data_IF_989213549642
#
_entry.id   IF_989213549642
#
_cell.length_a   1.000
_cell.length_b   1.000
_cell.length_c   1.000
_cell.angle_alpha   90.00
_cell.angle_beta   90.00
_cell.angle_gamma   90.00
#
_symmetry.space_group_name_H-M   'P 1'
#
loop_
_entity.id
_entity.type
_entity.pdbx_description
1 polymer ?
#
# COMPACT_ATOMS: atom_id res chain seq x y z
N UNK A 1 45.55 14.16 -31.71
CA UNK A 1 46.31 13.20 -32.71
C UNK A 1 47.14 14.10 -33.57
N UNK A 2 46.22 14.79 -34.88
CA UNK A 2 46.34 15.44 -36.18
C UNK A 2 47.32 16.58 -35.13
N UNK A 3 46.77 17.59 -34.56
CA UNK A 3 47.08 19.14 -33.71
C UNK A 3 48.64 18.39 -33.74
N UNK A 4 48.84 18.09 -33.11
CA UNK A 4 50.31 17.91 -32.51
C UNK A 4 51.28 17.54 -34.12
N UNK A 5 50.75 16.72 -34.77
CA UNK A 5 51.64 16.60 -35.84
C UNK A 5 51.59 17.48 -36.67
N UNK A 6 51.00 18.74 -36.98
CA UNK A 6 50.62 19.54 -37.90
C UNK A 6 51.90 20.69 -37.09
N UNK A 7 51.43 20.76 -35.97
CA UNK A 7 52.72 21.64 -35.17
C UNK A 7 53.91 21.46 -35.49
N UNK A 8 54.04 20.15 -35.17
CA UNK A 8 55.93 19.60 -35.38
C UNK A 8 56.57 19.91 -36.75
N UNK A 9 55.81 19.37 -37.87
CA UNK A 9 55.81 19.61 -39.11
C UNK A 9 56.27 21.42 -39.53
N UNK A 10 55.43 22.01 -39.01
CA UNK A 10 55.53 23.67 -39.23
C UNK A 10 56.83 24.30 -37.89
N UNK A 11 57.11 23.63 -36.84
CA UNK A 11 58.35 24.25 -36.18
C UNK A 11 59.17 23.73 -36.74
N UNK A 12 59.20 22.07 -37.33
CA UNK A 12 60.54 21.58 -37.94
C UNK A 12 60.74 22.88 -39.27
N UNK A 13 60.10 23.19 -40.07
CA UNK A 13 59.94 23.69 -41.12
C UNK A 13 60.79 25.13 -41.13
N UNK A 14 60.46 25.51 -40.09
CA UNK A 14 61.16 27.21 -39.82
C UNK A 14 62.32 27.08 -39.51
N UNK A 15 62.69 26.02 -38.42
CA UNK A 15 63.75 26.06 -37.99
C UNK A 15 65.01 25.46 -39.03
N UNK A 16 64.25 24.40 -39.82
CA UNK A 16 65.30 23.98 -41.38
C UNK A 16 65.63 25.29 -42.58
N UNK A 17 64.45 26.23 -42.21
CA UNK A 17 64.32 27.50 -42.73
C UNK A 17 65.82 28.48 -42.01
N UNK A 18 65.82 28.68 -41.33
CA UNK A 18 66.54 29.53 -40.03
C UNK A 18 68.33 28.78 -40.65
N UNK A 19 68.19 27.39 -40.95
CA UNK A 19 69.35 26.70 -40.87
C UNK A 19 70.11 26.61 -39.67
N UNK A 20 69.40 25.94 -38.57
CA UNK A 20 69.52 26.33 -36.78
C UNK A 20 70.28 25.18 -37.00
N UNK A 21 69.85 23.80 -37.63
CA UNK A 21 70.59 22.42 -37.26
C UNK A 21 70.02 21.39 -36.45
N UNK A 22 68.67 22.06 -35.76
CA UNK A 22 68.09 21.79 -34.40
C UNK A 22 67.16 20.70 -35.01
N UNK A 23 66.76 19.48 -34.57
CA UNK A 23 65.93 18.61 -35.12
C UNK A 23 64.88 18.25 -34.03
N UNK A 24 63.60 18.69 -33.90
CA UNK A 24 62.52 18.08 -32.88
C UNK A 24 62.04 16.88 -32.87
N UNK A 25 62.19 16.27 -32.09
CA UNK A 25 61.94 14.22 -31.77
C UNK A 25 60.59 15.09 -31.39
N UNK A 26 59.82 15.10 -30.81
CA UNK A 26 58.57 15.30 -29.92
C UNK A 26 58.18 16.37 -29.41
N UNK A 27 56.81 17.47 -29.94
CA UNK A 27 56.16 18.23 -28.94
C UNK A 27 55.34 17.53 -28.49
N UNK A 28 54.89 18.64 -27.05
CA UNK A 28 54.17 18.29 -25.55
C UNK A 28 53.38 19.45 -26.06
N UNK A 29 52.06 19.34 -26.44
CA UNK A 29 51.12 20.38 -26.00
C UNK A 29 50.88 20.56 -24.62
N UNK A 30 51.14 21.24 -23.79
CA UNK A 30 50.47 21.45 -22.40
C UNK A 30 49.28 21.50 -23.00
N UNK A 31 48.54 21.61 -21.48
CA UNK A 31 47.17 21.41 -21.39
C UNK A 31 46.14 22.48 -22.04
N UNK A 32 45.42 22.46 -22.83
CA UNK A 32 44.69 24.02 -23.34
C UNK A 32 43.26 24.17 -22.52
N UNK A 33 43.34 24.64 -21.40
CA UNK A 33 42.51 25.01 -20.50
C UNK A 33 41.72 25.91 -21.61
N UNK A 34 40.26 25.80 -21.36
CA UNK A 34 39.45 26.93 -22.34
C UNK A 34 39.29 28.12 -21.53
N UNK A 35 39.88 29.79 -22.30
CA UNK A 35 39.84 30.99 -21.66
C UNK A 35 38.80 31.18 -20.57
N UNK A 36 39.53 31.50 -19.57
CA UNK A 36 38.37 31.94 -18.35
C UNK A 36 37.14 32.45 -18.17
N UNK A 37 36.95 33.60 -19.48
CA UNK A 37 35.80 34.19 -20.06
C UNK A 37 35.11 33.00 -20.63
N UNK A 38 35.15 32.53 -21.24
CA UNK A 38 33.83 30.83 -21.77
C UNK A 38 33.62 29.72 -21.28
N UNK A 39 34.50 29.37 -19.92
CA UNK A 39 34.41 28.39 -19.08
C UNK A 39 33.19 28.04 -18.95
N UNK A 40 31.98 29.21 -17.95
CA UNK A 40 30.74 28.83 -17.56
C UNK A 40 29.74 29.36 -18.52
N UNK A 41 29.96 29.17 -19.82
CA UNK A 41 28.71 29.15 -20.74
C UNK A 41 29.06 27.43 -21.57
N UNK A 42 30.15 27.26 -21.50
CA UNK A 42 30.43 25.79 -21.81
C UNK A 42 30.04 24.47 -20.65
N UNK A 43 30.42 25.30 -19.59
CA UNK A 43 29.39 24.20 -18.34
C UNK A 43 27.65 24.52 -18.60
N UNK A 44 27.71 25.73 -18.84
CA UNK A 44 26.01 25.77 -18.29
C UNK A 44 25.71 24.37 -19.86
N UNK A 45 26.12 24.52 -21.10
CA UNK A 45 25.82 23.46 -21.98
C UNK A 45 25.70 21.98 -21.41
N UNK A 46 27.04 21.75 -20.99
CA UNK A 46 27.04 20.11 -20.64
C UNK A 46 25.96 19.91 -19.79
N UNK A 47 25.89 20.93 -18.46
CA UNK A 47 24.50 20.78 -17.10
C UNK A 47 22.90 20.16 -18.14
N UNK A 48 23.01 21.24 -19.23
CA UNK A 48 21.56 21.42 -19.70
C UNK A 48 21.60 19.78 -20.56
N UNK A 49 22.87 19.29 -21.36
CA UNK A 49 23.09 17.57 -21.45
C UNK A 49 22.70 16.94 -21.10
N UNK A 50 23.50 16.65 -19.81
CA UNK A 50 23.34 16.01 -18.56
C UNK A 50 21.57 15.89 -17.82
N UNK A 51 21.11 17.11 -18.01
CA UNK A 51 19.74 17.05 -17.40
C UNK A 51 18.60 16.86 -18.64
N UNK A 52 19.31 17.21 -19.65
CA UNK A 52 18.35 16.34 -20.79
C UNK A 52 18.32 14.57 -20.93
N UNK A 53 19.77 14.06 -20.68
CA UNK A 53 20.19 12.24 -20.64
C UNK A 53 19.32 12.51 -19.40
N UNK A 54 19.49 12.82 -18.13
CA UNK A 54 18.52 12.31 -16.81
C UNK A 54 17.03 12.82 -16.84
N UNK A 55 16.83 13.25 -17.65
CA UNK A 55 14.97 13.40 -18.09
C UNK A 55 14.56 12.45 -19.09
N UNK A 56 15.68 11.86 -19.88
CA UNK A 56 15.20 10.57 -20.94
C UNK A 56 15.06 9.57 -20.00
N UNK A 57 16.25 9.13 -19.05
CA UNK A 57 16.38 8.29 -18.40
C UNK A 57 15.18 7.60 -17.76
N UNK A 58 14.63 9.30 -16.89
CA UNK A 58 13.66 8.79 -16.05
C UNK A 58 12.27 8.71 -16.56
N UNK A 59 12.05 9.49 -17.90
CA UNK A 59 10.69 8.66 -18.72
C UNK A 59 10.75 7.69 -18.96
N UNK A 60 11.93 7.02 -19.10
CA UNK A 60 12.11 5.39 -19.59
C UNK A 60 12.06 4.72 -18.75
N UNK A 61 12.72 5.07 -17.72
CA UNK A 61 12.27 4.09 -16.02
C UNK A 61 10.67 4.25 -16.05
N UNK A 62 10.14 5.60 -16.22
CA UNK A 62 8.59 5.94 -15.58
C UNK A 62 7.51 4.80 -16.16
N UNK A 63 8.11 4.43 -18.00
CA UNK A 63 7.39 3.85 -19.22
C UNK A 63 7.55 2.25 -18.89
N UNK A 64 8.77 2.03 -18.36
CA UNK A 64 9.23 0.52 -17.90
C UNK A 64 8.10 0.10 -16.55
N UNK A 65 8.46 0.81 -15.79
CA UNK A 65 7.56 0.65 -14.88
C UNK A 65 6.17 0.84 -14.81
N UNK A 66 5.51 1.56 -15.37
CA UNK A 66 4.38 1.43 -16.13
C UNK A 66 3.72 0.37 -16.80
N UNK A 67 4.83 0.24 -17.75
CA UNK A 67 4.24 -1.33 -18.13
C UNK A 67 4.34 -2.43 -17.65
N UNK A 68 5.29 -2.65 -16.21
CA UNK A 68 5.45 -3.52 -15.33
C UNK A 68 4.22 -4.08 -14.19
N UNK A 69 4.22 -2.91 -13.80
CA UNK A 69 2.79 -2.34 -12.98
C UNK A 69 2.03 -2.96 -13.72
N UNK A 70 1.07 -2.56 -14.64
CA UNK A 70 -0.02 -2.65 -16.17
C UNK A 70 -0.10 -4.30 -16.21
N UNK A 71 1.34 -4.95 -16.49
CA UNK A 71 1.80 -6.80 -16.87
C UNK A 71 1.00 -7.25 -15.16
N UNK A 72 1.45 -7.00 -14.52
CA UNK A 72 1.56 -7.33 -13.29
C UNK A 72 0.11 -7.71 -12.57
N UNK A 73 -0.62 -6.51 -12.60
CA UNK A 73 -2.15 -6.13 -12.40
C UNK A 73 -3.21 -7.08 -13.08
N UNK A 74 -2.90 -7.31 -14.78
CA UNK A 74 -3.13 -8.06 -15.43
C UNK A 74 -3.16 -9.76 -14.91
N UNK A 75 -1.78 -9.90 -14.59
CA UNK A 75 -1.71 -11.28 -14.26
C UNK A 75 -2.29 -11.76 -13.01
N UNK A 76 -2.18 -10.77 -12.08
CA UNK A 76 -3.03 -11.29 -10.64
C UNK A 76 -4.44 -11.41 -10.93
N UNK A 77 -4.85 -10.51 -11.46
CA UNK A 77 -6.78 -10.65 -12.10
C UNK A 77 -6.74 -12.18 -12.51
N UNK A 78 -6.01 -12.46 -13.65
CA UNK A 78 -6.04 -14.12 -14.07
C UNK A 78 -5.68 -14.94 -13.06
N UNK A 79 -5.16 -14.70 -12.54
CA UNK A 79 -4.49 -15.84 -11.26
C UNK A 79 -5.72 -15.96 -10.26
N UNK A 80 -5.94 -14.53 -10.13
CA UNK A 80 -7.14 -14.33 -8.88
C UNK A 80 -8.76 -15.46 -9.47
N UNK A 81 -8.77 -15.07 -10.88
CA UNK A 81 -10.08 -15.91 -11.83
C UNK A 81 -10.17 -17.39 -11.34
N UNK A 82 -8.41 -17.91 -12.03
CA UNK A 82 -8.52 -19.21 -11.83
C UNK A 82 -8.00 -19.89 -10.90
N UNK A 83 -7.60 -19.13 -9.37
CA UNK A 83 -7.78 -19.60 -8.34
C UNK A 83 -9.54 -19.83 -8.02
N UNK A 84 -9.98 -18.72 -7.85
CA UNK A 84 -11.47 -18.49 -7.78
C UNK A 84 -12.20 -19.86 -8.35
N UNK A 85 -12.27 -20.12 -9.59
CA UNK A 85 -12.75 -20.87 -10.11
C UNK A 85 -12.29 -22.48 -9.67
N UNK A 86 -11.29 -22.71 -9.47
CA UNK A 86 -10.86 -24.40 -8.86
C UNK A 86 -10.70 -24.33 -7.39
N UNK A 87 -11.13 -23.15 -6.44
CA UNK A 87 -11.45 -23.15 -5.64
C UNK A 87 -13.22 -23.61 -5.22
N UNK A 88 -14.17 -22.28 -5.95
CA UNK A 88 -15.42 -23.15 -6.54
C UNK A 88 -15.65 -24.74 -6.68
N UNK A 89 -14.72 -25.29 -7.74
CA UNK A 89 -14.98 -26.36 -8.02
C UNK A 89 -14.62 -27.69 -6.82
N UNK A 90 -13.26 -27.16 -6.05
CA UNK A 90 -12.90 -28.09 -5.16
C UNK A 90 -14.03 -28.34 -4.17
N UNK A 91 -14.73 -26.58 -3.61
CA UNK A 91 -15.49 -26.93 -2.55
C UNK A 91 -16.82 -27.10 -3.25
N UNK A 92 -17.47 -27.39 -4.52
CA UNK A 92 -18.43 -28.16 -4.74
C UNK A 92 -17.96 -29.43 -4.37
N UNK A 93 -17.21 -30.08 -4.87
CA UNK A 93 -17.11 -31.57 -4.99
C UNK A 93 -16.50 -32.09 -3.44
N UNK A 94 -16.51 -31.04 -2.30
CA UNK A 94 -16.54 -31.42 -0.66
C UNK A 94 -17.54 -31.16 -0.60
N UNK A 95 -18.53 -30.40 -0.84
CA UNK A 95 -20.21 -30.05 -0.10
C UNK A 95 -20.78 -31.27 -0.96
N UNK A 96 -20.56 -32.03 -2.07
CA UNK A 96 -21.17 -33.31 -2.60
C UNK A 96 -20.78 -34.68 -1.89
N UNK A 97 -19.34 -35.14 -1.57
CA UNK A 97 -18.95 -35.50 -0.95
C UNK A 97 -19.51 -35.65 0.80
N UNK A 98 -19.48 -34.52 1.22
CA UNK A 98 -20.06 -34.25 2.55
C UNK A 98 -21.35 -34.77 2.32
N UNK A 99 -22.52 -34.51 1.62
CA UNK A 99 -24.10 -34.27 1.39
C UNK A 99 -24.04 -36.54 1.01
N UNK A 100 -23.23 -36.90 0.45
CA UNK A 100 -23.44 -38.56 0.15
C UNK A 100 -22.85 -39.13 1.39
N UNK A 101 -21.40 -38.79 2.44
CA UNK A 101 -21.69 -39.70 3.16
C UNK A 101 -22.66 -39.10 4.22
N UNK A 102 -23.55 -37.74 4.44
CA UNK A 102 -24.47 -37.33 5.05
C UNK A 102 -25.85 -38.35 4.93
N UNK A 103 -26.38 -38.86 3.48
CA UNK A 103 -26.77 -39.20 3.17
C UNK A 103 -26.60 -40.69 3.41
N UNK A 104 -25.94 -41.32 3.51
CA UNK A 104 -25.13 -42.86 3.34
C UNK A 104 -25.72 -42.68 5.08
N UNK A 105 -24.79 -41.94 6.02
CA UNK A 105 -25.23 -42.02 7.47
C UNK A 105 -26.52 -42.07 7.69
N UNK A 106 -27.40 -41.10 7.48
CA UNK A 106 -28.86 -41.11 7.53
C UNK A 106 -29.68 -42.62 7.51
N UNK A 107 -29.23 -42.97 6.14
CA UNK A 107 -29.71 -44.35 5.74
C UNK A 107 -29.38 -45.73 6.56
N UNK A 108 -28.34 -45.38 7.15
CA UNK A 108 -28.08 -46.71 8.20
C UNK A 108 -29.07 -46.33 9.30
N UNK A 109 -29.15 -44.99 10.14
CA UNK A 109 -29.11 -44.91 11.05
C UNK A 109 -30.19 -43.87 11.15
N UNK A 110 -31.27 -43.15 11.18
CA UNK A 110 -31.66 -42.11 11.13
C UNK A 110 -31.55 -41.45 12.63
N UNK A 111 -32.25 -41.89 13.42
CA UNK A 111 -32.29 -41.80 14.81
C UNK A 111 -31.30 -41.43 15.75
N UNK A 112 -30.07 -41.86 15.50
CA UNK A 112 -29.01 -41.54 15.75
C UNK A 112 -28.23 -40.56 15.28
N UNK A 113 -28.63 -40.02 13.97
CA UNK A 113 -28.05 -39.09 12.99
C UNK A 113 -28.74 -37.92 13.62
N UNK A 114 -30.07 -38.31 13.84
CA UNK A 114 -31.06 -36.64 14.22
C UNK A 114 -30.36 -36.34 15.83
N UNK A 115 -29.92 -37.58 16.58
CA UNK A 115 -29.76 -36.99 17.56
C UNK A 115 -28.52 -36.33 17.62
N UNK A 116 -27.02 -36.91 17.06
CA UNK A 116 -26.27 -36.68 16.77
C UNK A 116 -26.22 -35.03 16.07
N UNK A 117 -26.74 -34.90 15.35
CA UNK A 117 -26.84 -33.29 14.67
C UNK A 117 -27.62 -32.68 15.79
N UNK A 118 -28.41 -32.71 16.56
CA UNK A 118 -29.09 -32.11 17.40
C UNK A 118 -27.78 -31.47 18.33
N UNK A 119 -27.20 -32.65 18.86
CA UNK A 119 -26.17 -32.35 20.11
C UNK A 119 -25.04 -31.29 19.10
N UNK A 120 -24.92 -31.38 17.95
CA UNK A 120 -23.59 -30.61 17.67
C UNK A 120 -24.24 -29.26 17.32
N UNK A 121 -25.49 -29.20 16.70
CA UNK A 121 -26.26 -27.98 16.91
C UNK A 121 -26.09 -27.24 18.59
N UNK A 122 -26.15 -28.19 19.55
CA UNK A 122 -26.39 -27.51 20.92
C UNK A 122 -24.50 -27.45 21.71
N UNK A 123 -23.77 -27.99 20.56
CA UNK A 123 -22.57 -27.81 21.02
C UNK A 123 -22.47 -26.79 20.82
N UNK A 124 -22.15 -26.32 18.92
CA UNK A 124 -22.12 -25.46 18.41
C UNK A 124 -22.50 -23.52 18.74
N UNK A 125 -23.74 -24.04 19.49
CA UNK A 125 -24.84 -23.02 20.34
C UNK A 125 -23.90 -22.49 21.62
N UNK A 126 -23.40 -23.59 21.89
CA UNK A 126 -22.91 -23.45 23.74
C UNK A 126 -21.24 -23.43 23.61
N UNK A 127 -20.69 -23.00 22.20
CA UNK A 127 -19.17 -23.02 22.12
C UNK A 127 -18.62 -21.84 22.94
N UNK A 128 -19.31 -20.78 23.02
CA UNK A 128 -18.86 -19.19 23.91
C UNK A 128 -19.86 -19.00 24.49
N UNK A 129 -20.22 -19.98 25.86
CA UNK A 129 -21.25 -19.80 26.41
C UNK A 129 -20.33 -20.19 27.56
N UNK A 130 -20.65 -19.64 28.75
CA UNK A 130 -20.07 -19.85 30.67
C UNK A 130 -21.08 -20.91 31.11
N UNK A 131 -20.58 -22.43 30.82
CA UNK A 131 -21.23 -23.31 31.39
C UNK A 131 -21.23 -23.59 33.16
N UNK A 132 -22.54 -23.66 33.41
CA UNK A 132 -23.02 -24.67 34.86
C UNK A 132 -23.66 -25.45 34.94
N UNK A 133 -22.72 -26.50 35.36
CA UNK A 133 -23.61 -27.82 35.45
C UNK A 133 -24.00 -28.36 36.62
N UNK A 134 -25.36 -28.94 36.94
CA UNK A 134 -26.12 -28.70 38.32
C UNK A 134 -26.14 -31.10 38.35
N UNK A 135 -25.33 -31.87 38.93
CA UNK A 135 -26.18 -32.59 39.18
C UNK A 135 -26.20 -33.00 40.38
N UNK A 136 -27.45 -33.34 40.63
CA UNK A 136 -28.16 -33.86 42.19
C UNK A 136 -26.83 -35.44 42.86
N UNK A 137 -26.65 -36.29 41.59
CA UNK A 137 -25.64 -36.99 42.22
C UNK A 137 -24.21 -36.65 42.96
N UNK A 138 -23.80 -35.27 42.17
CA UNK A 138 -22.61 -35.05 43.00
C UNK A 138 -22.68 -34.04 44.43
N UNK A 139 -23.95 -33.49 44.62
CA UNK A 139 -24.61 -32.82 45.83
C UNK A 139 -24.28 -33.56 46.89
N UNK A 140 -24.07 -34.80 46.84
CA UNK A 140 -23.30 -35.35 48.22
C UNK A 140 -22.22 -34.92 48.73
N UNK A 141 -21.16 -34.66 48.27
CA UNK A 141 -19.95 -33.78 48.49
C UNK A 141 -19.83 -32.55 48.85
N UNK A 142 -20.31 -31.92 48.14
CA UNK A 142 -19.91 -29.99 48.02
C UNK A 142 -21.37 -29.50 48.16
N UNK A 143 -21.52 -28.48 49.40
CA UNK A 143 -22.33 -27.50 49.36
C UNK A 143 -21.99 -26.80 47.59
N UNK A 144 -22.52 -26.38 46.92
CA UNK A 144 -22.38 -25.57 45.79
C UNK A 144 -22.63 -24.25 45.76
N UNK A 145 -22.21 -23.44 46.32
CA UNK A 145 -22.36 -21.74 46.21
C UNK A 145 -22.15 -20.74 44.91
N UNK A 146 -23.55 -20.72 44.25
CA UNK A 146 -23.31 -19.60 42.92
C UNK A 146 -23.49 -18.97 43.17
N UNK A 147 -22.26 -17.76 43.49
CA UNK A 147 -21.84 -16.42 43.56
C UNK A 147 -22.00 -15.79 42.29
N UNK A 148 -23.67 -15.42 42.68
CA UNK A 148 -23.94 -14.34 41.19
C UNK A 148 -23.16 -13.29 40.53
N UNK A 149 -22.56 -12.56 41.50
CA UNK A 149 -21.89 -11.18 42.09
C UNK A 149 -20.64 -11.59 40.85
N UNK A 150 -20.38 -12.98 40.38
CA UNK A 150 -19.10 -13.06 39.46
C UNK A 150 -19.85 -13.41 37.51
N UNK A 151 -21.56 -13.45 37.70
CA UNK A 151 -22.02 -13.86 36.75
C UNK A 151 -22.94 -12.30 36.09
N UNK A 152 -23.51 -11.72 36.82
CA UNK A 152 -23.44 -10.25 36.46
C UNK A 152 -22.36 -9.91 35.60
N UNK A 153 -22.62 -9.43 34.46
CA UNK A 153 -22.08 -8.73 33.74
C UNK A 153 -22.15 -6.86 34.32
N UNK A 154 -20.99 -6.54 35.26
CA UNK A 154 -21.04 -4.97 35.22
C UNK A 154 -21.93 -4.25 33.96
N UNK A 155 -21.71 -4.59 32.85
CA UNK A 155 -21.99 -3.81 31.96
C UNK A 155 -23.24 -3.72 31.90
N UNK A 156 -24.44 -4.83 32.35
CA UNK A 156 -25.62 -4.80 32.25
C UNK A 156 -26.11 -3.66 32.85
N UNK A 157 -25.92 -3.26 34.04
CA UNK A 157 -26.30 -2.26 35.00
C UNK A 157 -25.77 -0.92 34.90
N UNK A 158 -24.55 -0.91 34.20
CA UNK A 158 -24.00 0.70 33.32
C UNK A 158 -24.93 1.15 32.40
N UNK A 159 -25.30 0.06 31.39
CA UNK A 159 -25.45 0.18 30.02
C UNK A 159 -27.08 0.74 29.85
N UNK A 160 -27.82 0.57 30.90
CA UNK A 160 -29.53 1.41 31.29
C UNK A 160 -29.47 2.60 30.40
N UNK A 161 -30.07 2.94 29.61
CA UNK A 161 -29.43 4.26 28.91
C UNK A 161 -30.17 4.90 29.77
N UNK A 162 -29.60 6.37 30.35
CA UNK A 162 -29.76 7.39 31.64
C UNK A 162 -31.65 7.94 30.77
N UNK A 163 -31.35 7.56 29.76
CA UNK A 163 -32.82 8.50 28.78
C UNK A 163 -34.05 7.45 28.12
N UNK A 164 -35.21 7.04 28.40
CA UNK A 164 -35.80 6.34 27.52
C UNK A 164 -35.84 6.50 25.81
N UNK A 165 -35.11 5.90 25.24
CA UNK A 165 -35.03 6.38 23.59
C UNK A 165 -36.23 6.47 22.74
N UNK A 166 -36.59 7.80 22.72
CA UNK A 166 -37.94 8.23 21.80
C UNK A 166 -37.03 7.69 20.85
N UNK A 167 -38.47 7.03 19.84
CA UNK A 167 -38.52 6.37 18.63
C UNK A 167 -38.53 7.52 17.62
N UNK A 168 -38.65 8.53 17.89
CA UNK A 168 -38.90 10.17 17.48
C UNK A 168 -37.08 10.34 16.77
N UNK A 169 -36.32 10.20 15.81
CA UNK A 169 -35.85 10.53 15.49
C UNK A 169 -35.69 12.45 15.38
N UNK A 170 -34.88 12.84 16.79
CA UNK A 170 -34.57 14.52 16.36
C UNK A 170 -33.78 14.59 15.32
N UNK A 171 -34.11 15.40 14.36
CA UNK A 171 -33.25 16.27 12.88
C UNK A 171 -32.16 16.68 13.75
N UNK A 172 -30.58 16.51 13.39
CA UNK A 172 -29.45 16.74 13.96
C UNK A 172 -29.00 18.36 13.22
N UNK A 173 -29.71 19.14 12.58
CA UNK A 173 -28.97 20.09 12.22
C UNK A 173 -29.48 21.35 12.98
N UNK A 174 -29.33 22.20 13.63
CA UNK A 174 -29.41 23.72 13.84
C UNK A 174 -29.67 24.57 12.71
N UNK A 175 -30.55 25.25 13.12
CA UNK A 175 -31.11 26.47 11.99
C UNK A 175 -29.99 27.08 10.97
N UNK A 176 -29.02 27.26 11.87
CA UNK A 176 -28.10 27.63 11.55
C UNK A 176 -27.46 27.08 10.19
N UNK A 177 -27.49 26.08 10.08
CA UNK A 177 -26.72 25.58 8.86
C UNK A 177 -27.95 24.97 7.66
N UNK A 178 -28.83 25.61 7.96
CA UNK A 178 -29.92 25.78 6.57
C UNK A 178 -29.85 27.24 5.32
N UNK A 179 -28.92 28.07 6.63
CA UNK A 179 -29.15 29.61 5.83
C UNK A 179 -27.38 29.98 5.13
N UNK A 180 -26.87 29.01 5.54
CA UNK A 180 -25.27 28.63 4.37
C UNK A 180 -25.19 28.34 3.94
N UNK A 181 -26.02 27.01 3.76
CA UNK A 181 -26.49 26.22 2.01
C UNK A 181 -26.90 27.06 1.22
N UNK A 182 -27.55 28.04 1.69
CA UNK A 182 -28.45 29.20 0.50
C UNK A 182 -27.73 29.72 -0.18
N UNK A 183 -26.56 30.41 0.51
CA UNK A 183 -25.44 31.21 0.42
C UNK A 183 -24.32 30.43 -0.55
N UNK A 184 -23.93 29.13 -0.12
CA UNK A 184 -23.28 28.52 -1.31
C UNK A 184 -23.57 28.17 -2.68
N UNK A 185 -25.06 28.25 -3.12
CA UNK A 185 -26.24 27.84 -4.08
C UNK A 185 -25.98 29.07 -5.15
N UNK A 186 -25.87 30.13 -4.20
CA UNK A 186 -26.10 31.74 -5.15
C UNK A 186 -24.36 32.25 -5.86
N UNK A 187 -23.48 31.48 -5.38
CA UNK A 187 -22.25 31.98 -5.66
C UNK A 187 -21.61 31.33 -6.62
N UNK A 188 -22.50 29.78 -7.37
CA UNK A 188 -21.65 28.82 -7.82
C UNK A 188 -22.09 29.25 -9.26
N UNK A 189 -22.93 30.30 -9.78
CA UNK A 189 -23.21 31.06 -11.35
C UNK A 189 -22.37 31.97 -11.35
N UNK A 190 -20.86 32.94 -10.94
CA UNK A 190 -20.30 33.70 -10.68
C UNK A 190 -18.69 32.97 -10.67
N UNK A 191 -18.17 32.39 -12.37
CA UNK A 191 -17.25 31.86 -11.81
C UNK A 191 -15.36 32.51 -11.79
N UNK A 192 -15.23 31.65 -11.08
CA UNK A 192 -13.51 31.83 -10.34
C UNK A 192 -13.46 30.26 -10.09
N UNK A 193 -11.73 30.10 -10.37
CA UNK A 193 -11.79 28.64 -10.40
C UNK A 193 -10.28 28.99 -8.92
N UNK A 194 -10.68 28.25 -8.26
CA UNK A 194 -9.77 28.26 -6.82
C UNK A 194 -8.10 27.39 -7.28
N UNK A 195 -7.55 28.58 -7.01
CA UNK A 195 -5.63 28.21 -7.25
C UNK A 195 -5.84 26.59 -6.04
N UNK A 196 -4.97 25.78 -6.94
CA UNK A 196 -4.25 24.09 -6.36
C UNK A 196 -3.03 25.14 -5.25
N UNK A 197 -3.09 24.61 -4.08
CA UNK A 197 -1.37 24.90 -3.46
C UNK A 197 -0.58 23.86 -3.26
N UNK A 198 0.05 23.99 -4.27
CA UNK A 198 1.59 22.70 -3.63
C UNK A 198 2.61 22.87 -3.12
N UNK A 199 1.97 22.25 -1.57
CA UNK A 199 3.52 22.69 -0.70
C UNK A 199 3.98 21.06 -0.79
N UNK A 200 5.48 20.42 -0.85
CA UNK A 200 6.17 19.61 -1.22
C UNK A 200 6.12 19.09 0.71
N UNK A 201 5.61 18.13 1.04
CA UNK A 201 5.78 17.22 2.11
C UNK A 201 7.22 16.79 2.14
N UNK A 202 7.91 16.49 3.35
CA UNK A 202 9.75 16.42 3.32
C UNK A 202 9.95 14.39 3.89
N UNK A 203 10.24 13.73 2.72
CA UNK A 203 10.14 12.19 2.93
C UNK A 203 11.06 11.67 4.30
N UNK A 204 11.58 12.33 4.59
CA UNK A 204 12.78 11.82 6.01
C UNK A 204 11.90 11.76 7.41
N UNK A 205 10.61 11.95 7.39
CA UNK A 205 9.99 11.59 8.92
C UNK A 205 9.22 10.09 8.79
N UNK A 206 10.03 9.54 7.96
CA UNK A 206 8.97 8.07 7.96
C UNK A 206 9.96 6.78 8.85
N UNK A 207 10.44 7.29 9.35
CA UNK A 207 11.39 6.41 10.05
C UNK A 207 12.25 6.05 11.25
N UNK A 208 11.26 7.02 12.09
CA UNK A 208 11.81 7.58 13.50
C UNK A 208 10.38 7.24 14.45
N UNK A 209 9.51 6.48 14.59
CA UNK A 209 8.77 5.81 15.64
C UNK A 209 7.97 4.31 15.39
N UNK A 210 9.25 3.59 15.79
CA UNK A 210 8.37 2.34 16.04
C UNK A 210 9.58 1.11 16.40
N UNK A 211 9.94 1.79 17.93
CA UNK A 211 10.86 0.69 18.51
C UNK A 211 9.60 0.73 19.97
N UNK A 212 9.52 -0.47 20.33
CA UNK A 212 8.91 -0.93 21.20
C UNK A 212 9.39 -0.46 23.08
N UNK A 213 9.14 0.17 23.69
CA UNK A 213 9.66 -0.03 24.65
C UNK A 213 9.62 -1.58 25.34
N UNK A 214 10.56 -2.28 26.29
CA UNK A 214 10.28 -2.89 27.30
C UNK A 214 10.72 -2.64 28.47
#
# INVERSE_FOLDING_TARGET
GKIRGDFLKELQTELDRERSGIRVEQVYLRDVHPPVQVAPSFQEVLAAMEEKEAMLHDAESYARDYGTRAGGEAREIIVKAESGATHRLARAQGEMVRFDLRRDAWSLSPSLFELREGFKIFDDSLADSKKAIFDDRIRSAMNTQLDLRKVLNPDLIDNAPSTPESLIPRPARSREAFDLDIEGFLRADQGEIPAVNSAPEDPDNLMKSNVPNK
#
